data_IF_118645570621
#
_entry.id   IF_118645570621
#
_cell.length_a   1.000
_cell.length_b   1.000
_cell.length_c   1.000
_cell.angle_alpha   90.00
_cell.angle_beta   90.00
_cell.angle_gamma   90.00
#
_symmetry.space_group_name_H-M   'P 1'
#
loop_
_entity.id
_entity.type
_entity.pdbx_description
1 polymer ?
#
# COMPACT_ATOMS: atom_id res chain seq x y z
N UNK A 1 -0.67 -8.29 21.53
CA UNK A 1 -1.63 -8.20 20.85
C UNK A 1 -1.81 -8.81 19.22
N UNK A 2 -2.92 -9.88 19.00
CA UNK A 2 -2.98 -10.15 17.40
C UNK A 2 -2.89 -9.17 16.30
N UNK A 3 -1.80 -9.04 15.09
CA UNK A 3 -2.10 -8.17 14.16
C UNK A 3 -3.33 -8.55 13.38
N UNK A 4 -3.70 -7.41 12.76
CA UNK A 4 -4.64 -7.65 11.48
C UNK A 4 -3.82 -7.74 10.62
N UNK A 5 -4.26 -8.87 9.75
CA UNK A 5 -3.39 -8.74 8.12
C UNK A 5 -4.45 -8.72 7.48
N UNK A 6 -3.87 -8.78 6.01
CA UNK A 6 -4.17 -9.05 4.59
C UNK A 6 -3.14 -9.15 3.86
N UNK A 7 -3.44 -10.69 2.85
CA UNK A 7 -2.53 -10.49 2.19
C UNK A 7 -3.54 -10.44 0.37
N UNK A 8 -2.75 -10.16 -0.84
CA UNK A 8 -3.35 -10.24 -1.63
C UNK A 8 -2.18 -10.38 -3.14
N UNK A 9 -2.88 -10.51 -4.14
CA UNK A 9 -1.53 -10.68 -5.27
C UNK A 9 -1.97 -9.39 -5.85
N UNK A 10 -0.75 -8.66 -6.84
CA UNK A 10 -0.89 -7.40 -7.78
C UNK A 10 -0.44 -8.02 -8.89
N UNK A 11 -1.15 -7.68 -10.04
CA UNK A 11 -0.42 -8.22 -11.15
C UNK A 11 0.73 -7.28 -12.09
N UNK A 12 1.71 -6.78 -10.81
CA UNK A 12 2.68 -6.39 -11.11
C UNK A 12 3.86 -6.46 -10.87
N UNK A 13 5.07 -5.98 -11.31
CA UNK A 13 6.45 -6.85 -9.96
C UNK A 13 6.52 -6.24 -8.77
N UNK A 14 7.16 -6.73 -7.92
CA UNK A 14 7.44 -6.79 -6.59
C UNK A 14 7.83 -5.06 -6.54
N UNK A 15 8.98 -4.11 -7.48
CA UNK A 15 9.26 -3.17 -7.51
C UNK A 15 8.75 -2.32 -7.52
N UNK A 16 7.92 -2.45 -8.36
CA UNK A 16 6.90 -1.32 -9.09
C UNK A 16 5.29 -1.56 -7.71
N UNK A 17 5.34 -2.51 -7.26
CA UNK A 17 4.04 -2.84 -6.20
C UNK A 17 4.81 -2.17 -5.25
N UNK A 18 6.30 -1.91 -4.78
CA UNK A 18 6.96 -1.30 -3.09
C UNK A 18 6.77 -0.16 -3.70
N UNK A 19 7.38 1.08 -4.95
CA UNK A 19 7.40 2.10 -5.19
C UNK A 19 5.60 2.54 -5.18
N UNK A 20 4.73 1.87 -5.34
CA UNK A 20 3.38 2.54 -5.25
C UNK A 20 2.99 2.61 -3.77
N UNK A 21 3.10 1.49 -3.08
CA UNK A 21 2.48 1.43 -1.64
C UNK A 21 3.00 1.90 -0.29
N UNK A 22 4.91 2.36 -0.83
CA UNK A 22 5.50 2.25 0.23
C UNK A 22 5.43 3.95 0.37
N UNK A 23 5.14 4.62 -1.03
CA UNK A 23 4.23 5.88 -0.64
C UNK A 23 3.25 5.99 -0.29
N UNK A 24 3.00 6.57 0.84
CA UNK A 24 2.00 6.97 1.91
C UNK A 24 1.24 8.09 0.77
N UNK A 25 1.85 8.97 0.08
CA UNK A 25 0.66 10.12 0.09
C UNK A 25 -0.22 9.23 -1.26
N UNK A 26 0.05 8.22 -1.61
CA UNK A 26 -1.13 7.21 -2.65
C UNK A 26 -2.56 6.85 -1.94
N UNK A 27 -1.92 7.00 -0.42
CA UNK A 27 -3.33 6.24 0.37
C UNK A 27 -4.74 7.29 0.08
N UNK A 28 -4.29 8.72 -0.10
CA UNK A 28 -5.10 9.67 -0.48
C UNK A 28 -6.19 9.13 -1.56
N UNK A 29 -5.44 8.34 -2.27
CA UNK A 29 -6.43 8.07 -4.15
C UNK A 29 -6.79 6.60 -3.67
N UNK A 30 -7.14 6.26 -2.56
CA UNK A 30 -7.41 4.65 -2.14
C UNK A 30 -8.64 4.66 -1.12
N UNK A 31 -8.12 5.27 -0.08
CA UNK A 31 -9.54 5.98 1.11
C UNK A 31 -9.98 7.42 1.26
N UNK A 32 -11.05 6.97 0.52
CA UNK A 32 -11.88 7.90 0.72
C UNK A 32 -12.07 9.20 2.11
N UNK A 33 -12.12 10.57 1.90
CA UNK A 33 -12.32 11.15 2.85
C UNK A 33 -10.87 11.32 3.60
N UNK A 34 -9.71 11.19 3.13
CA UNK A 34 -8.32 11.01 3.41
C UNK A 34 -7.61 11.61 2.61
N UNK A 35 -7.20 13.08 3.37
CA UNK A 35 -5.35 13.40 2.75
C UNK A 35 -4.49 12.82 3.59
N UNK A 36 -3.55 12.72 2.69
CA UNK A 36 -1.93 12.08 3.09
C UNK A 36 -0.95 13.52 3.15
N UNK A 37 0.13 14.25 3.59
CA UNK A 37 1.17 14.64 3.08
C UNK A 37 2.22 13.76 3.64
N UNK A 38 3.95 13.94 3.09
CA UNK A 38 4.73 13.31 3.58
C UNK A 38 6.16 14.57 3.67
N UNK A 39 6.93 14.37 4.34
CA UNK A 39 8.01 15.55 4.14
C UNK A 39 9.03 14.77 2.85
N UNK A 40 9.13 14.03 2.60
CA UNK A 40 9.69 12.85 1.19
C UNK A 40 9.15 12.06 0.88
N UNK A 41 10.28 11.54 0.08
CA UNK A 41 10.06 10.20 -0.83
C UNK A 41 10.34 9.02 0.25
N UNK A 42 9.70 7.68 0.08
CA UNK A 42 9.97 6.85 1.14
C UNK A 42 10.72 6.23 1.63
N UNK A 43 11.61 6.85 2.82
CA UNK A 43 12.28 6.32 3.13
C UNK A 43 12.80 6.68 4.91
N UNK A 44 13.21 5.74 5.44
CA UNK A 44 13.30 5.99 7.38
C UNK A 44 13.58 7.21 7.73
N UNK A 45 12.76 7.69 8.76
CA UNK A 45 12.75 8.95 9.26
C UNK A 45 11.82 9.68 8.70
N UNK A 46 11.27 9.58 7.59
CA UNK A 46 10.35 10.74 6.91
C UNK A 46 9.28 10.00 7.47
N UNK A 47 8.52 11.55 7.98
CA UNK A 47 7.12 11.91 8.64
C UNK A 47 6.50 11.95 7.81
N UNK A 48 5.12 10.94 8.13
CA UNK A 48 3.46 11.12 7.16
C UNK A 48 2.68 11.41 8.15
N UNK A 49 1.84 12.21 7.95
CA UNK A 49 0.18 12.91 8.22
C UNK A 49 -0.80 12.97 7.51
N UNK A 50 -1.66 11.55 8.03
CA UNK A 50 -2.93 11.43 7.73
C UNK A 50 -3.51 12.02 8.52
N UNK A 51 -5.12 12.48 7.60
CA UNK A 51 -6.09 13.06 8.08
C UNK A 51 -7.59 12.02 7.62
N UNK A 52 -8.24 11.73 8.18
CA UNK A 52 -9.45 10.84 7.96
C UNK A 52 -10.92 11.21 8.16
N UNK A 53 -11.93 11.79 7.73
CA UNK A 53 -13.06 12.32 8.49
C UNK A 53 -13.85 13.06 7.05
N UNK A 54 -15.30 13.54 7.27
CA UNK A 54 -15.83 14.06 6.32
C UNK A 54 -15.42 15.04 6.09
N UNK A 55 -15.66 15.75 4.93
CA UNK A 55 -14.65 17.01 4.32
C UNK A 55 -13.83 18.32 5.24
N UNK A 56 -12.78 18.32 5.20
CA UNK A 56 -12.29 19.82 5.45
C UNK A 56 -12.05 20.36 4.10
N UNK A 57 -13.11 21.14 4.23
CA UNK A 57 -13.78 22.45 3.72
C UNK A 57 -13.50 23.44 4.31
N UNK A 58 -12.92 23.70 5.60
CA UNK A 58 -12.41 24.73 6.04
C UNK A 58 -12.99 24.61 7.96
N UNK A 59 -12.63 23.46 8.30
CA UNK A 59 -13.06 22.87 9.77
C UNK A 59 -12.32 21.87 9.91
N UNK A 60 -11.81 21.90 11.46
CA UNK A 60 -10.72 21.11 12.03
C UNK A 60 -11.32 19.73 12.71
N UNK A 61 -11.57 19.03 11.57
CA UNK A 61 -12.77 17.22 12.04
C UNK A 61 -12.08 16.61 11.49
N UNK A 62 -11.70 15.35 12.05
CA UNK A 62 -10.89 14.31 11.14
C UNK A 62 -9.81 14.14 12.19
N UNK A 63 -9.69 12.34 11.72
CA UNK A 63 -8.81 11.07 12.99
C UNK A 63 -7.41 11.93 12.24
N UNK A 64 -6.65 12.50 13.17
CA UNK A 64 -4.95 12.69 12.67
C UNK A 64 -4.26 11.57 12.89
N UNK A 65 -3.42 11.16 12.11
CA UNK A 65 -2.27 9.52 12.48
C UNK A 65 -1.15 10.41 11.64
N UNK A 66 -0.41 11.00 12.98
CA UNK A 66 0.99 11.11 12.37
C UNK A 66 1.76 9.47 12.35
N UNK A 67 2.62 9.48 11.27
CA UNK A 67 3.48 8.49 11.11
C UNK A 67 5.20 8.80 10.88
N UNK A 68 5.84 7.85 11.42
CA UNK A 68 7.37 7.49 10.89
C UNK A 68 7.36 6.62 10.61
N UNK A 69 8.04 6.66 9.19
CA UNK A 69 8.76 5.67 8.21
C UNK A 69 10.11 5.56 9.12
N UNK A 70 10.08 3.96 9.86
CA UNK A 70 10.95 3.49 10.62
C UNK A 70 11.53 2.49 9.72
N UNK A 71 11.18 1.85 8.50
CA UNK A 71 12.05 1.18 7.38
C UNK A 71 11.00 1.29 6.33
N UNK A 72 11.96 1.54 5.17
CA UNK A 72 11.80 1.65 3.59
C UNK A 72 12.91 1.02 3.01
N UNK A 73 12.65 -0.25 2.56
CA UNK A 73 13.70 -1.45 2.08
C UNK A 73 12.82 -1.77 0.85
N UNK A 74 14.02 -1.60 -0.11
CA UNK A 74 12.87 -1.99 -1.73
C UNK A 74 13.44 -3.36 -2.21
N UNK A 75 12.41 -3.87 -2.62
CA UNK A 75 12.89 -5.22 -3.08
C UNK A 75 14.28 -5.61 -3.30
N UNK A 76 14.77 -7.09 -3.26
CA UNK A 76 16.10 -7.46 -3.76
C UNK A 76 15.97 -8.99 -3.98
N UNK A 77 17.11 -9.10 -5.04
CA UNK A 77 16.91 -10.35 -4.97
C UNK A 77 16.65 -11.59 -3.91
N UNK A 78 15.75 -12.38 -4.25
CA UNK A 78 15.43 -13.22 -3.09
C UNK A 78 14.92 -12.51 -1.84
N UNK A 79 15.23 -11.52 -1.34
CA UNK A 79 14.43 -10.75 -0.27
C UNK A 79 13.39 -9.76 -0.56
N UNK A 80 11.86 -9.64 0.29
CA UNK A 80 11.01 -8.74 0.17
C UNK A 80 11.35 -7.71 0.71
N UNK A 81 11.12 -6.35 -0.68
CA UNK A 81 10.64 -5.25 0.17
C UNK A 81 9.56 -5.09 1.10
N UNK A 82 10.00 -4.07 2.17
CA UNK A 82 9.61 -3.81 3.54
C UNK A 82 9.52 -1.85 3.49
N UNK A 83 8.38 -2.00 3.92
CA UNK A 83 8.05 -0.35 4.45
C UNK A 83 7.18 -0.74 5.87
N UNK A 84 7.76 0.01 6.51
CA UNK A 84 7.46 -0.29 8.44
C UNK A 84 7.07 1.90 8.58
N UNK A 85 6.15 1.49 9.24
CA UNK A 85 5.52 2.75 9.84
C UNK A 85 5.15 3.07 11.48
N UNK A 86 5.52 3.47 12.09
CA UNK A 86 5.25 3.84 13.31
C UNK A 86 4.53 4.99 13.48
N UNK A 87 3.29 4.47 14.09
CA UNK A 87 2.03 5.38 14.35
C UNK A 87 2.56 6.03 16.09
N UNK A 88 2.94 7.71 15.63
CA UNK A 88 2.94 8.81 16.94
C UNK A 88 2.03 9.25 17.75
N UNK A 89 1.10 8.98 16.86
CA UNK A 89 -0.26 9.74 17.70
C UNK A 89 -0.93 10.95 16.65
N UNK A 90 -1.57 12.25 17.55
CA UNK A 90 -1.83 12.02 18.60
C UNK A 90 -3.17 10.71 18.91
N UNK A 91 -3.67 10.25 18.46
CA UNK A 91 -4.84 9.21 18.49
C UNK A 91 -4.32 8.00 18.21
N UNK A 92 -3.50 7.52 17.37
CA UNK A 92 -3.66 6.32 17.15
C UNK A 92 -1.89 5.75 17.19
N UNK A 93 -1.19 4.59 18.06
CA UNK A 93 -0.27 4.90 18.52
C UNK A 93 0.04 2.60 17.94
N UNK A 94 1.04 2.45 17.39
CA UNK A 94 1.42 0.97 16.95
C UNK A 94 2.24 1.02 15.96
N UNK A 95 1.59 0.27 15.02
CA UNK A 95 2.70 0.30 13.57
C UNK A 95 1.77 -0.24 12.27
N UNK A 96 2.16 -0.22 11.27
CA UNK A 96 1.66 -0.92 9.70
C UNK A 96 3.37 -1.27 8.95
N UNK A 97 2.98 -2.39 8.42
CA UNK A 97 4.06 -2.61 7.96
C UNK A 97 3.40 -3.14 6.11
N UNK A 98 3.96 -3.01 5.32
CA UNK A 98 3.95 -3.69 3.88
C UNK A 98 5.12 -4.27 3.45
N UNK A 99 4.87 -5.18 3.13
CA UNK A 99 6.10 -6.45 2.81
C UNK A 99 5.38 -6.98 1.21
N UNK A 100 6.03 -7.05 0.29
CA UNK A 100 6.48 -7.24 -1.18
C UNK A 100 7.06 -8.07 -1.31
N UNK A 101 6.83 -9.33 -2.46
CA UNK A 101 7.94 -10.19 -2.78
C UNK A 101 7.27 -10.74 -4.07
N UNK A 102 8.26 -11.05 -4.99
CA UNK A 102 7.49 -11.73 -6.15
C UNK A 102 7.00 -13.41 -5.94
N UNK A 103 5.47 -13.06 -6.84
CA UNK A 103 4.57 -14.17 -6.84
C UNK A 103 5.29 -15.37 -7.83
N UNK A 104 5.79 -16.34 -6.94
CA UNK A 104 6.67 -17.26 -7.89
C UNK A 104 7.69 -18.16 -7.14
N UNK A 105 8.01 -17.37 -6.31
CA UNK A 105 8.88 -18.13 -5.25
C UNK A 105 8.44 -18.88 -4.39
N UNK A 106 8.08 -19.57 -4.78
CA UNK A 106 7.63 -21.06 -4.01
C UNK A 106 8.53 -22.09 -3.39
N UNK A 107 9.09 -22.46 -2.89
CA UNK A 107 9.70 -23.14 -2.06
C UNK A 107 11.04 -23.35 -3.13
N UNK A 108 12.34 -24.25 -2.60
CA UNK A 108 13.11 -24.87 -3.31
C UNK A 108 12.82 -25.54 -5.02
N UNK A 109 12.77 -25.06 -5.91
CA UNK A 109 12.27 -26.04 -6.88
C UNK A 109 12.13 -24.92 -8.07
N UNK A 110 11.19 -24.13 -7.73
CA UNK A 110 9.82 -23.36 -8.81
C UNK A 110 10.67 -22.69 -9.93
N UNK A 111 10.92 -23.15 -10.77
CA UNK A 111 11.26 -22.30 -12.08
C UNK A 111 10.17 -21.19 -12.71
N UNK A 112 10.88 -19.90 -12.73
CA UNK A 112 9.66 -19.03 -13.01
C UNK A 112 9.82 -18.94 -14.44
N UNK A 113 8.26 -18.94 -14.72
CA UNK A 113 8.11 -18.41 -16.36
C UNK A 113 8.91 -17.84 -16.46
N UNK A 114 9.19 -17.22 -17.54
CA UNK A 114 10.41 -15.85 -18.25
C UNK A 114 9.00 -15.03 -18.73
N UNK A 115 8.32 -15.46 -19.31
CA UNK A 115 6.62 -14.71 -19.60
C UNK A 115 5.70 -14.20 -19.54
N UNK A 116 5.93 -14.95 -18.12
CA UNK A 116 4.95 -14.64 -17.15
C UNK A 116 4.51 -13.19 -16.92
N UNK A 117 2.96 -11.99 -17.17
CA UNK A 117 3.56 -10.89 -16.24
C UNK A 117 3.98 -10.93 -14.98
N UNK A 118 5.08 -10.18 -14.42
CA UNK A 118 5.58 -10.34 -13.07
C UNK A 118 4.25 -9.89 -12.39
N UNK A 119 4.05 -10.63 -11.53
CA UNK A 119 3.04 -10.33 -10.42
C UNK A 119 4.26 -10.43 -8.90
N UNK A 120 3.11 -10.11 -7.89
CA UNK A 120 3.43 -10.31 -6.45
C UNK A 120 2.57 -10.60 -5.78
N UNK A 121 2.83 -10.76 -4.39
CA UNK A 121 2.41 -11.03 -3.14
C UNK A 121 2.44 -9.72 -2.22
N UNK A 122 1.93 -9.40 -1.72
CA UNK A 122 1.67 -8.43 -0.45
C UNK A 122 1.09 -8.84 0.91
N UNK A 123 1.74 -8.64 1.66
CA UNK A 123 1.34 -8.80 3.36
C UNK A 123 1.12 -7.35 4.18
N UNK A 124 -0.12 -6.41 3.83
CA UNK A 124 -0.07 -5.78 5.40
C UNK A 124 -0.37 -6.25 5.94
N UNK A 125 -0.05 -5.19 7.10
CA UNK A 125 0.16 -5.69 8.68
C UNK A 125 0.05 -4.28 9.58
N UNK A 126 -0.95 -4.55 10.37
CA UNK A 126 -1.36 -3.39 11.40
C UNK A 126 -1.54 -3.75 12.65
N UNK A 127 -1.04 -3.24 13.45
CA UNK A 127 -0.85 -3.45 15.12
C UNK A 127 -1.21 -2.19 15.59
N UNK A 128 -2.65 -1.61 15.84
CA UNK A 128 -2.72 -0.18 16.13
C UNK A 128 -3.94 -0.25 17.70
N UNK A 129 -3.73 1.31 18.45
CA UNK A 129 -4.57 1.22 18.96
C UNK A 129 -5.00 2.86 19.57
N UNK A 130 -5.88 2.78 19.68
CA UNK A 130 -5.93 4.35 20.81
C UNK A 130 -5.31 4.62 21.80
N UNK A 131 -4.18 5.55 21.81
CA UNK A 131 -3.72 6.38 23.28
C UNK A 131 -4.75 6.33 24.40
N UNK A 132 -4.36 5.36 25.51
CA UNK A 132 -4.74 5.04 26.24
C UNK A 132 -4.35 4.08 27.46
N UNK A 133 -5.55 3.86 28.44
CA UNK A 133 -4.96 2.97 29.72
C UNK A 133 -5.51 1.50 29.35
N UNK A 134 -6.11 1.44 27.90
CA UNK A 134 -6.62 0.12 27.97
C UNK A 134 -6.04 -0.15 26.41
N UNK A 135 -5.14 -0.42 25.40
CA UNK A 135 -4.66 -0.57 24.31
C UNK A 135 -4.96 -2.28 23.92
N UNK A 136 -5.32 -2.88 24.92
CA UNK A 136 -5.48 -4.70 23.85
C UNK A 136 -6.86 -4.29 24.03
N UNK A 137 -8.12 -3.83 24.54
CA UNK A 137 -9.55 -3.67 24.02
C UNK A 137 -9.70 -2.52 22.86
N UNK A 138 -9.27 -1.85 22.64
CA UNK A 138 -8.82 -0.54 21.80
C UNK A 138 -8.25 -1.00 20.04
N UNK A 139 -7.60 -2.03 20.70
CA UNK A 139 -7.03 -3.04 19.16
C UNK A 139 -8.30 -3.92 18.83
N UNK A 140 -8.47 -4.53 19.46
CA UNK A 140 -9.69 -5.18 19.32
C UNK A 140 -10.95 -4.91 19.03
N UNK A 141 -11.20 -3.71 19.43
CA UNK A 141 -12.53 -2.78 18.53
C UNK A 141 -12.30 -1.95 17.19
N UNK A 142 -10.58 -1.94 16.87
CA UNK A 142 -10.28 -1.28 15.87
C UNK A 142 -10.05 -2.03 14.73
N UNK A 143 -10.01 -3.28 15.01
CA UNK A 143 -9.42 -4.83 14.02
C UNK A 143 -10.40 -4.51 12.80
N UNK A 144 -11.52 -4.61 13.26
CA UNK A 144 -13.02 -4.64 12.52
C UNK A 144 -12.46 -3.41 11.22
N UNK A 145 -13.09 -2.52 11.54
CA UNK A 145 -12.99 -1.21 10.46
C UNK A 145 -11.14 -0.95 9.83
N UNK A 146 -10.14 -1.40 10.54
CA UNK A 146 -8.66 -1.33 9.88
C UNK A 146 -8.73 -2.67 9.00
N UNK A 147 -9.63 -3.98 9.08
CA UNK A 147 -9.45 -4.77 8.23
C UNK A 147 -9.89 -4.59 7.02
N UNK A 148 -11.44 -3.81 7.25
CA UNK A 148 -12.27 -3.30 5.91
C UNK A 148 -11.51 -1.74 5.33
N UNK A 149 -10.67 -1.42 5.90
CA UNK A 149 -10.25 -0.19 5.50
C UNK A 149 -8.83 -0.50 3.98
N UNK A 150 -8.10 -1.66 4.90
CA UNK A 150 -6.88 -2.75 4.44
C UNK A 150 -7.60 -3.19 2.66
N UNK A 151 -8.63 -3.78 3.23
CA UNK A 151 -9.45 -4.07 2.40
C UNK A 151 -9.61 -3.37 0.77
N UNK A 152 -10.41 -2.05 1.28
CA UNK A 152 -10.96 -1.27 0.97
C UNK A 152 -9.30 -0.23 -0.34
N UNK A 153 -8.08 -0.09 0.24
CA UNK A 153 -7.21 0.35 -0.39
C UNK A 153 -6.48 -0.95 -1.20
N UNK A 154 -6.45 -1.48 -1.13
CA UNK A 154 -6.11 -2.93 -1.85
C UNK A 154 -6.96 -3.26 -3.01
N UNK A 155 -8.06 -3.15 -2.68
CA UNK A 155 -9.06 -3.21 -4.06
C UNK A 155 -8.89 -1.96 -4.69
N UNK A 156 -8.87 -0.73 -4.42
CA UNK A 156 -8.71 0.35 -5.37
C UNK A 156 -7.49 0.23 -5.76
N UNK A 157 -5.93 0.10 -5.25
CA UNK A 157 -4.48 -0.61 -5.84
C UNK A 157 -4.86 -0.91 -7.11
N UNK A 158 -5.25 -2.51 -6.77
CA UNK A 158 -6.03 -3.63 -7.89
C UNK A 158 -6.87 -2.69 -9.31
N UNK A 159 -7.58 -2.09 -8.72
CA UNK A 159 -8.36 -1.00 -10.08
C UNK A 159 -7.83 -0.05 -10.58
N UNK A 160 -6.50 0.68 -10.00
CA UNK A 160 -5.79 1.61 -10.63
C UNK A 160 -4.53 0.81 -11.36
N UNK A 161 -4.30 -0.27 -11.17
CA UNK A 161 -3.36 -1.15 -11.77
C UNK A 161 -3.92 -1.71 -12.95
N UNK A 162 -5.30 -2.42 -12.98
CA UNK A 162 -5.94 -3.04 -14.25
C UNK A 162 -6.35 -1.71 -15.29
N UNK A 163 -6.41 -0.61 -14.61
CA UNK A 163 -6.62 0.64 -15.69
C UNK A 163 -5.52 0.96 -16.46
N UNK A 164 -4.32 1.14 -15.74
CA UNK A 164 -2.84 1.46 -16.14
C UNK A 164 -2.50 0.00 -17.40
N UNK A 165 -2.89 -1.09 -16.98
CA UNK A 165 -2.52 -1.98 -17.84
C UNK A 165 -3.49 -1.90 -19.13
N UNK A 166 -4.44 -1.82 -19.16
CA UNK A 166 -5.90 -1.67 -19.90
C UNK A 166 -5.52 -0.60 -20.90
N UNK A 167 -4.80 0.81 -20.44
CA UNK A 167 -4.23 1.91 -20.99
C UNK A 167 -3.49 1.44 -22.08
N UNK A 168 -2.07 1.02 -21.26
CA UNK A 168 -0.94 0.47 -22.46
C UNK A 168 -1.48 0.18 -23.21
N UNK A 169 -2.06 -1.16 -23.34
CA UNK A 169 -2.61 -2.57 -23.56
C UNK A 169 -3.10 -1.54 -25.20
N UNK A 170 -4.01 -0.60 -25.45
CA UNK A 170 -5.21 0.59 -26.32
C UNK A 170 -4.27 1.46 -27.07
N UNK A 171 -3.10 1.71 -26.69
CA UNK A 171 -1.79 2.99 -27.02
C UNK A 171 -0.60 1.77 -27.79
N UNK A 172 -0.63 0.12 -27.29
CA UNK A 172 0.20 -0.68 -28.14
C UNK A 172 -0.50 -0.76 -29.45
N UNK A 173 -1.57 -1.21 -29.25
CA UNK A 173 -2.68 -1.88 -30.67
C UNK A 173 -3.12 -0.48 -31.86
N UNK A 174 -3.33 0.56 -31.27
CA UNK A 174 -3.22 1.36 -31.80
C UNK A 174 -2.25 1.86 -32.40
N UNK A 175 -0.83 1.90 -32.21
CA UNK A 175 0.58 2.36 -32.23
C UNK A 175 0.70 1.41 -34.28
N UNK A 176 0.59 -0.05 -33.22
CA UNK A 176 0.88 -1.29 -33.98
C UNK A 176 -0.27 -1.02 -35.32
N UNK A 177 -1.29 -0.31 -35.45
CA UNK A 177 -2.30 -0.40 -36.34
C UNK A 177 -2.19 1.26 -37.47
N UNK A 178 -1.80 2.19 -36.77
CA UNK A 178 -1.05 3.27 -37.49
C UNK A 178 0.23 2.73 -38.23
N UNK A 179 1.36 2.36 -37.96
CA UNK A 179 2.61 1.77 -38.40
C UNK A 179 2.21 0.34 -39.76
N UNK A 180 1.12 0.05 -39.66
CA UNK A 180 0.65 -1.03 -40.65
C UNK A 180 -0.33 -0.05 -41.81
N UNK A 181 -0.85 0.80 -42.11
CA UNK A 181 -1.60 1.64 -42.61
C UNK A 181 -0.61 2.67 -42.99
N UNK A 182 0.26 3.34 -42.88
CA UNK A 182 1.53 3.85 -43.20
C UNK A 182 2.73 3.55 -44.19
N UNK A 183 2.43 2.17 -44.76
CA UNK A 183 3.46 2.06 -45.65
C UNK A 183 2.14 1.46 -47.24
#
# INVERSE_FOLDING_TARGET
>A
MRPVHVTTRLPVGPDEAWLLLADARNHARWIPLTTVTADGPPASGVRVRAVSGPRVAGRRWGLVDRMTIVRAQPPSAGHPGVATFRKDGPVLLGSAQIAVRAAGAAGPGGVARVDAPSSCLVRWTETVHVRGPLPRVTHALLAVPIRAMVHLALRSVRRDLAQRIATESRDHATNRTQVRNGT
#
